data_IF_261952774788
#
_entry.id   IF_261952774788
#
_cell.length_a   1.000
_cell.length_b   1.000
_cell.length_c   1.000
_cell.angle_alpha   90.00
_cell.angle_beta   90.00
_cell.angle_gamma   90.00
#
_symmetry.space_group_name_H-M   'P 1'
#
loop_
_entity.id
_entity.type
_entity.pdbx_description
1 polymer ?
#
# COMPACT_ATOMS: atom_id res chain seq x y z
N UNK A 1 -3.09 -15.98 -0.57
CA UNK A 1 -2.99 -14.59 0.91
C UNK A 1 -3.23 -15.36 1.68
N UNK A 2 -4.37 -15.92 2.56
CA UNK A 2 -4.92 -16.12 3.63
C UNK A 2 -3.67 -17.30 4.49
N UNK A 3 -3.07 -18.02 4.22
CA UNK A 3 -1.77 -18.41 4.11
C UNK A 3 -0.86 -17.45 4.86
N UNK A 4 -0.71 -16.42 4.32
CA UNK A 4 0.33 -15.30 4.51
C UNK A 4 0.23 -14.77 5.48
N UNK A 5 -1.68 -14.47 5.77
CA UNK A 5 -2.32 -13.44 6.80
C UNK A 5 -1.85 -14.74 8.19
N UNK A 6 -2.12 -15.97 8.00
CA UNK A 6 -2.37 -16.60 9.05
C UNK A 6 -0.88 -16.99 9.94
N UNK A 7 0.05 -16.93 8.85
CA UNK A 7 1.30 -17.66 9.20
C UNK A 7 2.27 -16.98 9.29
N UNK A 8 2.57 -16.23 7.98
CA UNK A 8 3.69 -15.40 7.84
C UNK A 8 3.51 -13.87 8.65
N UNK A 9 2.36 -13.31 8.78
CA UNK A 9 2.14 -11.67 8.65
C UNK A 9 2.22 -11.75 10.64
N UNK A 10 1.58 -12.39 11.44
CA UNK A 10 2.16 -12.67 13.11
C UNK A 10 3.75 -12.33 13.21
N UNK A 11 4.06 -13.63 12.82
CA UNK A 11 5.86 -13.31 12.95
C UNK A 11 6.18 -12.13 12.77
N UNK A 12 5.83 -11.91 11.40
CA UNK A 12 6.48 -10.03 11.20
C UNK A 12 6.06 -9.19 12.21
N UNK A 13 4.96 -9.08 11.92
CA UNK A 13 4.13 -7.94 13.34
C UNK A 13 4.67 -8.01 14.50
N UNK A 14 5.23 -9.17 15.27
CA UNK A 14 5.60 -9.37 16.70
C UNK A 14 7.62 -8.66 16.35
N UNK A 15 7.82 -8.79 15.47
CA UNK A 15 9.39 -8.67 15.46
C UNK A 15 9.94 -6.61 14.98
N UNK A 16 8.29 -6.19 14.23
CA UNK A 16 8.28 -4.43 13.63
C UNK A 16 7.14 -3.93 14.08
N UNK A 17 6.60 -4.45 14.48
CA UNK A 17 5.31 -3.66 14.78
C UNK A 17 4.06 -3.33 13.66
N UNK A 18 3.18 -3.51 13.37
CA UNK A 18 2.44 -2.89 12.18
C UNK A 18 2.35 -1.50 11.32
N UNK A 19 3.23 -0.93 12.05
CA UNK A 19 3.42 0.72 11.48
C UNK A 19 4.75 0.48 10.88
N UNK A 20 5.89 -0.14 11.90
CA UNK A 20 7.39 -0.39 10.99
C UNK A 20 7.25 -1.30 10.22
N UNK A 21 6.41 -2.37 9.74
CA UNK A 21 6.10 -3.29 8.76
C UNK A 21 5.66 -1.98 7.30
N UNK A 22 4.61 -1.66 7.86
CA UNK A 22 3.90 -0.78 7.05
C UNK A 22 4.95 0.11 6.08
N UNK A 23 5.87 0.89 6.87
CA UNK A 23 6.58 1.62 6.51
C UNK A 23 7.79 1.02 5.52
N UNK A 24 8.44 -0.24 5.68
CA UNK A 24 9.72 -0.71 5.42
C UNK A 24 8.65 -1.40 3.89
N UNK A 25 7.58 -1.76 4.17
CA UNK A 25 6.84 -2.39 2.87
C UNK A 25 6.65 -0.99 2.37
N UNK A 26 6.24 0.10 2.33
CA UNK A 26 5.93 0.96 1.50
C UNK A 26 7.10 1.40 0.92
N UNK A 27 8.04 1.39 1.96
CA UNK A 27 9.78 1.67 1.21
C UNK A 27 10.22 1.08 -0.41
N UNK A 28 9.72 -0.11 0.11
CA UNK A 28 10.20 -1.43 -0.65
C UNK A 28 9.40 -1.39 -2.08
N UNK A 29 8.27 -0.49 -2.03
CA UNK A 29 6.86 -0.69 -3.22
C UNK A 29 7.19 0.46 -4.00
N UNK A 30 8.00 1.16 -3.79
CA UNK A 30 8.37 2.47 -4.24
C UNK A 30 9.40 2.22 -5.66
N UNK A 31 10.31 1.44 -5.06
CA UNK A 31 11.36 0.81 -6.58
C UNK A 31 10.75 -0.31 -7.15
N UNK A 32 9.79 -0.80 -6.73
CA UNK A 32 8.97 -1.89 -7.40
C UNK A 32 8.14 -1.56 -8.55
N UNK A 33 7.45 -0.33 -7.95
CA UNK A 33 6.53 0.03 -8.82
C UNK A 33 7.21 1.14 -9.70
N UNK A 34 8.09 1.52 -9.94
CA UNK A 34 9.51 2.31 -10.49
C UNK A 34 9.66 1.38 -11.48
N UNK A 35 10.03 -0.18 -11.77
CA UNK A 35 10.77 -1.04 -12.13
C UNK A 35 9.31 -1.16 -13.56
N UNK A 36 8.27 -1.04 -13.60
CA UNK A 36 7.42 -1.38 -14.01
C UNK A 36 7.17 -1.08 -15.61
N UNK A 37 7.58 0.30 -15.64
CA UNK A 37 8.45 0.04 -17.11
C UNK A 37 9.11 0.26 -17.76
N UNK A 38 10.22 -0.45 -17.28
CA UNK A 38 11.64 -1.12 -17.57
C UNK A 38 11.07 -2.68 -17.70
N UNK A 39 10.32 -3.43 -16.90
CA UNK A 39 9.91 -4.56 -17.27
C UNK A 39 8.93 -4.85 -18.82
N UNK A 40 8.36 -3.25 -19.18
CA UNK A 40 7.84 -4.08 -20.62
C UNK A 40 8.63 -3.67 -21.77
N UNK A 41 10.37 -3.28 -21.76
CA UNK A 41 11.60 -4.08 -22.30
C UNK A 41 11.69 -5.56 -22.48
N UNK A 42 11.15 -6.29 -21.40
CA UNK A 42 10.97 -7.47 -22.01
C UNK A 42 10.77 -8.18 -22.61
N UNK A 43 10.22 -9.20 -23.27
CA UNK A 43 9.24 -9.92 -24.06
C UNK A 43 9.31 -11.60 -24.15
N UNK A 44 8.28 -11.94 -24.15
CA UNK A 44 8.22 -13.87 -24.31
C UNK A 44 8.34 -13.80 -23.03
N UNK A 45 8.21 -14.98 -22.72
CA UNK A 45 8.34 -15.73 -21.14
C UNK A 45 9.12 -14.99 -20.31
N UNK A 46 10.14 -14.09 -20.19
CA UNK A 46 10.71 -13.75 -19.68
C UNK A 46 9.89 -12.42 -18.66
N UNK A 47 9.12 -11.75 -19.28
CA UNK A 47 8.25 -10.88 -19.60
C UNK A 47 7.33 -11.73 -18.44
N UNK A 48 6.42 -12.43 -18.51
CA UNK A 48 5.32 -12.91 -17.95
C UNK A 48 6.17 -13.54 -16.44
N UNK A 49 7.00 -14.15 -16.85
CA UNK A 49 8.14 -14.39 -15.34
C UNK A 49 8.06 -13.41 -14.28
N UNK A 50 8.39 -12.06 -14.57
CA UNK A 50 8.94 -10.62 -14.11
C UNK A 50 7.95 -10.59 -13.62
N UNK A 51 6.62 -10.28 -14.13
CA UNK A 51 5.51 -9.64 -14.35
C UNK A 51 4.75 -10.26 -12.92
N UNK A 52 4.76 -11.53 -13.35
CA UNK A 52 3.91 -12.52 -12.33
C UNK A 52 4.65 -12.46 -10.50
N UNK A 53 5.87 -12.63 -11.07
CA UNK A 53 7.01 -12.50 -9.44
C UNK A 53 6.24 -10.73 -9.27
N UNK A 54 6.57 -10.04 -9.87
CA UNK A 54 6.14 -8.33 -9.44
C UNK A 54 4.95 -8.61 -8.92
N UNK A 55 3.85 -8.89 -9.47
CA UNK A 55 2.38 -8.87 -9.22
C UNK A 55 2.19 -9.89 -8.01
N UNK A 56 3.13 -10.71 -7.56
CA UNK A 56 2.97 -11.86 -6.12
C UNK A 56 3.39 -10.57 -5.27
N UNK A 57 5.02 -10.13 -5.31
CA UNK A 57 5.46 -9.11 -4.59
C UNK A 57 4.53 -8.12 -4.09
N UNK A 58 3.78 -7.19 -4.96
CA UNK A 58 3.12 -6.15 -4.64
C UNK A 58 1.46 -6.53 -4.14
N UNK A 59 0.95 -7.69 -4.12
CA UNK A 59 0.22 -8.21 -3.81
C UNK A 59 1.03 -8.44 -2.47
N UNK A 60 1.33 -9.35 -1.66
CA UNK A 60 1.98 -9.43 -0.24
C UNK A 60 1.91 -8.31 0.56
N UNK A 61 2.79 -7.23 0.15
CA UNK A 61 2.97 -6.21 0.17
C UNK A 61 1.93 -5.30 0.74
N UNK A 62 0.78 -4.87 -0.30
CA UNK A 62 -0.59 -4.70 -0.08
C UNK A 62 -1.42 -5.00 0.83
N UNK A 63 -1.59 -6.63 1.03
CA UNK A 63 -1.84 -7.13 2.26
C UNK A 63 -1.52 -7.08 2.92
N UNK A 64 0.04 -6.56 3.72
CA UNK A 64 0.14 -6.57 4.86
C UNK A 64 0.16 -5.27 5.20
N UNK A 65 0.51 -4.20 4.46
CA UNK A 65 -0.25 -2.72 4.96
C UNK A 65 -1.46 -2.95 4.97
N UNK A 66 -2.87 -3.53 4.43
CA UNK A 66 -3.86 -3.35 4.97
C UNK A 66 -4.26 -3.98 6.27
N UNK A 67 -3.65 -5.12 6.59
CA UNK A 67 -3.77 -5.89 7.93
C UNK A 67 -3.43 -5.22 8.98
N UNK A 68 -1.99 -4.30 8.59
CA UNK A 68 -1.61 -3.62 9.48
C UNK A 68 -2.24 -2.21 10.57
N UNK A 69 -2.60 -1.65 9.11
CA UNK A 69 -3.74 -0.47 8.98
C UNK A 69 -5.21 -1.23 9.82
N UNK A 70 -6.19 -2.27 9.70
CA UNK A 70 -6.99 -2.55 10.41
C UNK A 70 -6.78 -2.90 11.55
N UNK A 71 -4.97 -3.41 12.43
CA UNK A 71 -4.89 -3.42 13.58
C UNK A 71 -4.84 -2.28 14.37
N UNK A 72 -4.31 -1.10 13.45
CA UNK A 72 -4.27 -0.22 13.91
C UNK A 72 -5.05 0.45 14.56
N UNK A 73 -6.90 0.39 13.62
CA UNK A 73 -7.87 0.98 13.99
C UNK A 73 -8.51 0.82 14.81
N UNK A 74 -8.36 -0.86 14.86
CA UNK A 74 -9.13 -1.54 15.95
C UNK A 74 -8.28 -1.61 17.48
N UNK A 75 -6.74 -0.87 17.38
CA UNK A 75 -6.39 -0.63 18.63
C UNK A 75 -6.85 0.73 18.81
N UNK A 76 -7.01 1.95 18.23
CA UNK A 76 -7.19 2.88 18.44
C UNK A 76 -8.53 3.12 19.16
N UNK A 77 -9.62 2.56 18.79
CA UNK A 77 -10.98 2.73 19.06
C UNK A 77 -11.31 1.40 20.48
N UNK A 78 -11.93 2.07 21.52
CA UNK A 78 -12.18 0.67 22.17
C UNK A 78 -13.72 -0.14 21.57
N UNK A 79 -13.57 -1.22 22.21
CA UNK A 79 -14.52 -2.54 21.58
C UNK A 79 -15.88 -2.60 20.74
N UNK A 80 -16.48 -1.96 21.57
CA UNK A 80 -17.92 -1.43 21.21
C UNK A 80 -18.10 -0.17 19.96
N UNK A 81 -17.10 0.31 19.83
CA UNK A 81 -16.35 1.03 18.69
C UNK A 81 -16.20 0.95 17.07
N UNK A 82 -15.61 -0.74 17.65
CA UNK A 82 -14.76 -1.52 16.40
C UNK A 82 -15.50 -1.32 15.26
N UNK A 83 -16.96 -1.91 15.20
CA UNK A 83 -17.31 -1.54 14.18
C UNK A 83 -17.93 -0.19 13.12
N UNK A 84 -18.31 1.10 14.17
CA UNK A 84 -18.48 2.02 13.52
C UNK A 84 -17.06 2.62 13.39
N UNK A 85 -16.31 2.21 13.32
CA UNK A 85 -14.76 2.69 13.12
C UNK A 85 -13.64 2.12 11.74
N UNK A 86 -14.58 0.62 11.77
CA UNK A 86 -14.25 -0.16 10.63
C UNK A 86 -14.97 0.32 9.37
N UNK A 87 -16.81 0.27 9.59
CA UNK A 87 -17.44 0.71 8.65
C UNK A 87 -16.84 1.99 8.17
N UNK A 88 -16.79 3.13 9.10
CA UNK A 88 -16.32 4.53 8.19
C UNK A 88 -14.92 4.77 7.89
N UNK A 89 -13.98 3.69 7.89
CA UNK A 89 -12.94 3.06 7.00
C UNK A 89 -12.89 2.72 5.73
N UNK A 90 -14.41 1.55 5.81
CA UNK A 90 -14.68 0.99 4.88
C UNK A 90 -14.96 1.36 3.80
N UNK A 91 -16.12 2.93 4.19
CA UNK A 91 -17.01 3.72 3.59
C UNK A 91 -16.16 4.84 2.40
N UNK A 92 -15.03 5.00 3.34
CA UNK A 92 -14.12 6.49 2.68
C UNK A 92 -12.77 5.09 1.55
N UNK A 93 -12.55 4.20 1.81
CA UNK A 93 -11.69 3.33 1.26
C UNK A 93 -12.59 2.80 -0.12
N UNK A 94 -13.78 2.53 0.05
CA UNK A 94 -14.99 2.18 -1.27
C UNK A 94 -14.94 3.40 -1.79
N UNK A 95 -14.81 4.83 -1.63
CA UNK A 95 -14.87 6.22 -2.23
C UNK A 95 -13.68 6.02 -3.19
N UNK A 96 -12.60 6.02 -2.49
CA UNK A 96 -11.46 5.96 -3.36
C UNK A 96 -11.34 4.75 -4.34
N UNK A 97 -11.55 3.68 -3.92
CA UNK A 97 -12.09 2.78 -4.73
C UNK A 97 -13.14 2.67 -6.45
N UNK A 98 -14.02 3.36 -6.04
CA UNK A 98 -14.90 4.30 -7.11
C UNK A 98 -13.97 5.12 -8.24
N UNK A 99 -13.54 6.09 -7.72
CA UNK A 99 -12.56 7.43 -7.89
C UNK A 99 -11.69 6.98 -8.57
N UNK A 100 -10.89 5.92 -8.00
CA UNK A 100 -9.49 5.72 -8.33
C UNK A 100 -9.34 4.95 -10.02
N UNK A 101 -10.08 4.13 -10.53
CA UNK A 101 -10.24 3.86 -11.92
C UNK A 101 -10.05 4.85 -12.89
N UNK A 102 -11.01 6.18 -12.56
CA UNK A 102 -11.49 7.47 -13.56
C UNK A 102 -10.14 8.13 -13.54
N UNK A 103 -9.73 8.09 -12.20
CA UNK A 103 -8.23 9.49 -12.00
C UNK A 103 -7.38 8.69 -12.66
N UNK A 104 -7.11 7.29 -12.39
CA UNK A 104 -5.69 6.54 -13.10
C UNK A 104 -5.97 6.76 -14.49
N UNK A 105 -7.40 6.39 -15.24
CA UNK A 105 -7.47 6.41 -16.57
C UNK A 105 -7.22 8.28 -17.07
N UNK A 106 -7.12 8.84 -16.69
CA UNK A 106 -7.23 10.17 -17.04
C UNK A 106 -5.75 10.46 -16.84
N UNK A 107 -5.18 10.07 -16.01
CA UNK A 107 -3.40 10.22 -15.85
C UNK A 107 -3.08 9.28 -17.22
N UNK A 108 -3.25 8.07 -17.54
CA UNK A 108 -3.03 7.09 -18.67
C UNK A 108 -3.42 8.21 -19.90
N UNK A 109 -4.30 8.39 -19.97
CA UNK A 109 -4.84 9.54 -21.00
C UNK A 109 -3.63 10.42 -21.59
N UNK A 110 -3.25 11.48 -20.50
CA UNK A 110 -2.60 12.39 -20.55
C UNK A 110 -1.04 11.95 -20.67
N UNK A 111 -0.66 10.90 -19.60
CA UNK A 111 0.63 9.93 -20.16
C UNK A 111 0.77 9.80 -21.59
N UNK A 112 -0.38 9.16 -22.66
CA UNK A 112 -0.38 8.87 -24.33
C UNK A 112 -0.02 9.85 -25.15
N UNK A 113 -0.42 11.45 -24.61
CA UNK A 113 -0.86 12.32 -24.92
C UNK A 113 1.07 13.44 -25.32
N UNK A 114 1.63 12.23 -24.32
CA UNK A 114 2.69 13.05 -23.91
C UNK A 114 4.35 12.59 -24.19
N UNK A 115 4.46 11.43 -25.35
CA UNK A 115 5.21 10.42 -25.75
C UNK A 115 6.48 11.39 -26.24
N UNK A 116 6.15 12.42 -26.80
CA UNK A 116 7.20 12.81 -27.25
C UNK A 116 8.23 14.32 -26.25
N UNK A 117 7.78 14.08 -25.21
CA UNK A 117 8.83 14.79 -23.94
C UNK A 117 9.88 14.16 -23.63
N UNK A 118 10.82 15.33 -23.61
CA UNK A 118 12.30 14.77 -23.10
C UNK A 118 12.27 14.45 -21.34
N UNK A 119 11.46 14.98 -20.65
CA UNK A 119 11.52 13.95 -19.21
C UNK A 119 9.86 13.27 -19.02
N UNK A 120 10.34 12.11 -18.07
CA UNK A 120 8.82 11.81 -17.53
C UNK A 120 7.82 11.34 -19.19
N UNK A 121 8.24 10.67 -19.99
CA UNK A 121 8.01 10.47 -21.15
C UNK A 121 6.97 9.49 -21.19
N UNK A 122 5.65 8.93 -21.94
CA UNK A 122 4.88 8.19 -21.84
C UNK A 122 4.11 7.68 -20.10
N UNK A 123 4.29 6.49 -20.35
CA UNK A 123 3.95 5.61 -19.39
C UNK A 123 4.74 5.55 -17.90
N UNK A 124 6.05 6.08 -17.73
CA UNK A 124 7.14 6.51 -16.88
C UNK A 124 6.07 7.55 -16.01
N UNK A 125 5.30 8.61 -16.49
CA UNK A 125 4.42 9.80 -15.81
C UNK A 125 3.50 9.02 -14.69
N UNK A 126 3.12 8.05 -15.36
CA UNK A 126 2.12 7.14 -14.49
C UNK A 126 2.60 6.56 -13.62
N UNK A 127 3.75 5.80 -13.69
CA UNK A 127 4.26 5.18 -12.58
C UNK A 127 5.28 6.48 -11.76
N UNK A 128 5.31 7.06 -12.04
CA UNK A 128 5.81 8.18 -11.17
C UNK A 128 4.96 9.30 -9.99
N UNK A 129 3.75 9.29 -10.61
CA UNK A 129 2.14 9.93 -10.07
C UNK A 129 1.91 8.72 -8.88
N UNK A 130 1.95 7.71 -9.24
CA UNK A 130 2.01 6.83 -8.24
C UNK A 130 2.87 6.24 -7.36
N UNK A 131 3.98 6.58 -7.60
CA UNK A 131 5.23 6.90 -6.57
C UNK A 131 4.80 7.59 -5.68
N UNK A 132 4.47 9.19 -6.27
CA UNK A 132 4.05 10.66 -5.26
C UNK A 132 3.15 9.91 -4.25
N UNK A 133 1.71 9.35 -4.61
CA UNK A 133 0.36 9.04 -3.87
C UNK A 133 1.29 7.96 -2.92
N UNK A 134 1.77 6.71 -2.91
CA UNK A 134 2.50 5.71 -2.38
C UNK A 134 3.73 6.35 -1.30
N UNK A 135 4.32 7.58 -1.47
CA UNK A 135 5.23 8.05 -0.67
C UNK A 135 4.53 9.34 0.38
N UNK A 136 3.76 9.90 -0.56
CA UNK A 136 2.50 10.57 0.11
C UNK A 136 1.86 9.80 1.82
N UNK A 137 1.54 8.57 1.50
CA UNK A 137 1.04 7.51 2.27
C UNK A 137 1.89 6.92 3.18
N UNK A 138 3.35 6.79 3.16
CA UNK A 138 4.10 6.79 3.96
C UNK A 138 4.99 7.88 4.74
N UNK A 139 5.03 8.96 4.53
CA UNK A 139 4.72 10.18 4.90
C UNK A 139 3.76 10.41 6.10
N UNK A 140 2.64 10.23 5.58
CA UNK A 140 1.67 10.30 6.53
C UNK A 140 1.21 8.59 7.76
N UNK A 141 2.33 7.77 7.91
CA UNK A 141 2.41 6.43 8.23
C UNK A 141 3.70 7.60 9.72
N UNK A 142 4.01 8.16 9.44
CA UNK A 142 5.13 8.81 10.25
C UNK A 142 4.36 9.68 11.23
N UNK A 143 5.05 10.28 12.68
CA UNK A 143 4.58 11.54 13.41
C UNK A 143 4.67 12.85 12.98
N UNK A 144 3.29 13.68 13.04
CA UNK A 144 2.03 13.63 13.96
C UNK A 144 0.74 12.45 13.40
N UNK A 145 1.07 12.33 12.43
CA UNK A 145 -0.13 11.62 11.84
C UNK A 145 -0.67 10.30 12.49
N UNK A 146 0.18 9.22 12.46
CA UNK A 146 -0.22 8.21 12.91
C UNK A 146 0.46 8.05 14.32
N UNK A 147 -0.15 8.37 15.33
CA UNK A 147 0.43 8.08 16.66
C UNK A 147 -0.56 7.01 17.14
N UNK A 148 0.18 6.14 17.59
CA UNK A 148 -0.29 4.88 18.41
C UNK A 148 -0.58 5.09 20.09
N UNK A 149 -1.66 5.04 20.54
CA UNK A 149 -2.12 4.67 21.39
C UNK A 149 -1.23 4.22 22.36
N UNK A 150 -0.32 4.71 23.28
CA UNK A 150 0.38 4.59 24.28
C UNK A 150 -0.97 2.76 25.47
N UNK A 151 -0.08 1.65 25.11
CA UNK A 151 -0.45 0.67 25.96
C UNK A 151 -0.35 1.24 27.43
N UNK A 152 -1.52 1.78 27.93
CA UNK A 152 -2.03 2.06 29.59
C UNK A 152 -1.78 0.94 29.76
N UNK A 153 -0.88 0.62 30.91
CA UNK A 153 -0.44 -0.81 32.15
C UNK A 153 -1.49 -1.03 32.24
N UNK A 154 -2.82 -1.63 32.02
CA UNK A 154 -3.56 -1.87 32.84
C UNK A 154 -4.41 -3.73 32.35
N UNK A 155 -3.96 -4.04 31.33
CA UNK A 155 -4.06 -5.22 30.33
C UNK A 155 -2.85 -6.10 31.05
N UNK A 156 -2.53 -6.38 32.41
CA UNK A 156 -1.64 -7.37 33.03
C UNK A 156 -1.96 -7.90 34.20
N UNK A 157 -3.13 -7.64 34.42
CA UNK A 157 -3.83 -7.89 35.82
C UNK A 157 -5.51 -8.25 35.34
N UNK A 158 -5.77 -8.45 34.21
CA UNK A 158 -7.01 -9.28 33.99
C UNK A 158 -6.64 -10.85 33.56
#
# INVERSE_FOLDING_TARGET
>A
MIIYQISVYPFVERACGPVGIGRITGMLSIPLLQSYPFIALLSGVALTIVIVTASILKNIMSTTIRTGLFLLQNRAVEQHQRGAANGISMTGMSLFKAIGPATGGAVLTWSQKRMDASFLSGTNIVFFVLNIIEAIGIIMMFKPFLAEKKKTQSDQLQ
#
